data_IF_767793550415
#
_entry.id   IF_767793550415
#
_cell.length_a   1.000
_cell.length_b   1.000
_cell.length_c   1.000
_cell.angle_alpha   90.00
_cell.angle_beta   90.00
_cell.angle_gamma   90.00
#
_symmetry.space_group_name_H-M   'P 1'
#
loop_
_entity.id
_entity.type
_entity.pdbx_description
1 polymer ?
#
# COMPACT_ATOMS: atom_id res chain seq x y z
N UNK A 1 5.73 -15.52 -5.89
CA UNK A 1 5.64 -16.54 -4.33
C UNK A 1 4.50 -15.53 -3.69
N UNK A 2 3.96 -14.75 -4.00
CA UNK A 2 3.23 -13.28 -2.70
C UNK A 2 1.90 -13.39 -3.04
N UNK A 3 0.92 -14.27 -4.13
CA UNK A 3 -0.54 -13.83 -3.98
C UNK A 3 -1.46 -15.07 -3.12
N UNK A 4 -0.69 -15.72 -2.33
CA UNK A 4 -1.27 -17.42 -1.34
C UNK A 4 -1.20 -16.82 -0.21
N UNK A 5 -0.63 -15.73 0.41
CA UNK A 5 -0.52 -15.74 1.99
C UNK A 5 -1.38 -15.04 2.56
N UNK A 6 -2.01 -14.08 1.84
CA UNK A 6 -3.14 -13.57 2.92
C UNK A 6 -4.60 -14.23 2.50
N UNK A 7 -4.94 -15.23 1.50
CA UNK A 7 -6.25 -15.65 0.85
C UNK A 7 -6.89 -16.51 2.15
N UNK A 8 -7.84 -15.86 2.21
CA UNK A 8 -8.74 -16.61 3.13
C UNK A 8 -8.29 -16.57 4.67
N UNK A 9 -7.47 -15.29 5.13
CA UNK A 9 -7.18 -15.06 6.71
C UNK A 9 -8.31 -13.85 6.69
N UNK A 10 -8.95 -13.88 7.66
CA UNK A 10 -9.46 -12.25 8.25
C UNK A 10 -9.14 -11.39 8.68
N UNK A 11 -9.58 -10.17 7.44
CA UNK A 11 -8.65 -9.23 7.94
C UNK A 11 -9.69 -8.20 9.22
N UNK A 12 -8.75 -7.30 9.98
CA UNK A 12 -9.64 -5.97 10.41
C UNK A 12 -8.77 -4.87 10.77
N UNK A 13 -9.55 -3.59 11.33
CA UNK A 13 -8.87 -2.26 10.88
C UNK A 13 -10.01 -1.77 11.85
N UNK A 14 -9.42 -0.26 12.59
CA UNK A 14 -9.68 0.54 13.09
C UNK A 14 -10.37 1.42 12.21
N UNK A 15 -11.40 1.91 12.18
CA UNK A 15 -12.12 3.38 11.76
C UNK A 15 -12.57 3.86 12.73
N UNK A 16 -12.39 5.65 12.80
CA UNK A 16 -13.43 6.33 13.36
C UNK A 16 -14.81 5.81 13.75
N UNK A 17 -15.11 5.61 14.41
CA UNK A 17 -16.67 5.59 15.17
C UNK A 17 -17.75 6.03 14.44
N UNK A 18 -17.43 7.28 13.85
CA UNK A 18 -18.19 8.49 13.44
C UNK A 18 -18.57 7.97 11.92
N UNK A 19 -17.62 7.47 11.48
CA UNK A 19 -17.82 7.21 10.45
C UNK A 19 -18.26 5.63 10.13
N UNK A 20 -17.89 4.83 11.16
CA UNK A 20 -18.65 3.35 11.26
C UNK A 20 -20.05 3.69 11.25
N UNK A 21 -20.37 4.51 11.86
CA UNK A 21 -22.04 4.40 12.18
C UNK A 21 -22.67 4.60 11.06
N UNK A 22 -22.14 6.45 10.16
CA UNK A 22 -22.73 6.73 8.79
C UNK A 22 -22.81 5.47 8.03
N UNK A 23 -21.45 4.58 7.95
CA UNK A 23 -21.25 4.00 6.52
C UNK A 23 -21.62 1.91 7.18
N UNK A 24 -22.50 1.62 7.85
CA UNK A 24 -22.54 0.53 9.12
C UNK A 24 -22.23 -0.96 7.90
N UNK A 25 -22.09 -0.70 6.55
CA UNK A 25 -21.43 -2.23 5.86
C UNK A 25 -19.94 -1.94 6.01
N UNK A 26 -19.42 -1.18 6.42
CA UNK A 26 -17.98 -1.48 6.87
C UNK A 26 -17.48 -2.61 8.27
N UNK A 27 -18.52 -3.22 8.98
CA UNK A 27 -18.29 -3.99 9.71
C UNK A 27 -18.51 -5.12 9.09
N UNK A 28 -18.71 -5.68 8.11
CA UNK A 28 -18.85 -6.71 7.84
C UNK A 28 -17.80 -6.83 7.04
N UNK A 29 -16.81 -6.16 6.49
CA UNK A 29 -15.37 -6.26 6.12
C UNK A 29 -14.60 -5.87 7.26
N UNK A 30 -15.22 -6.09 8.56
CA UNK A 30 -14.08 -6.34 9.57
C UNK A 30 -13.50 -4.94 10.28
N UNK A 31 -14.16 -4.04 9.90
CA UNK A 31 -13.86 -2.47 10.46
C UNK A 31 -14.81 -2.12 11.69
N UNK A 32 -13.84 -2.12 12.73
CA UNK A 32 -14.38 -1.60 14.29
C UNK A 32 -14.37 -0.07 14.21
N UNK A 33 -14.64 0.50 15.15
CA UNK A 33 -14.68 2.12 15.56
C UNK A 33 -14.00 2.28 16.52
N UNK A 34 -13.41 3.37 16.64
CA UNK A 34 -12.87 3.76 17.96
C UNK A 34 -12.99 5.24 18.21
N UNK A 35 -13.76 5.52 19.21
CA UNK A 35 -14.13 7.04 19.91
C UNK A 35 -12.64 7.91 20.19
N UNK A 36 -12.90 8.98 19.87
CA UNK A 36 -11.64 10.00 19.98
C UNK A 36 -11.27 9.79 21.48
N UNK A 37 -9.82 10.03 21.82
CA UNK A 37 -9.17 10.36 23.43
C UNK A 37 -8.99 8.95 23.77
N UNK A 38 -8.65 8.78 25.31
CA UNK A 38 -8.32 7.59 25.92
C UNK A 38 -8.93 6.68 26.01
N UNK A 39 -10.21 6.45 25.99
CA UNK A 39 -11.30 5.49 25.65
C UNK A 39 -11.26 5.00 24.18
N UNK A 40 -10.92 5.87 23.44
CA UNK A 40 -10.67 4.89 21.96
C UNK A 40 -8.98 4.02 22.00
N UNK A 41 -8.39 4.33 22.47
CA UNK A 41 -7.31 4.37 22.83
C UNK A 41 -6.90 2.68 23.48
N UNK A 42 -7.79 2.71 24.61
CA UNK A 42 -8.01 1.53 25.37
C UNK A 42 -8.89 0.20 24.84
N UNK A 43 -9.98 0.56 24.12
CA UNK A 43 -11.12 0.15 22.99
C UNK A 43 -10.10 -0.43 21.84
N UNK A 44 -9.32 0.36 21.16
CA UNK A 44 -8.12 -0.12 20.18
C UNK A 44 -7.31 -1.43 20.52
N UNK A 45 -6.65 -1.10 21.77
CA UNK A 45 -6.19 -1.97 22.56
C UNK A 45 -6.41 -3.57 22.81
N UNK A 46 -7.17 -3.32 23.60
CA UNK A 46 -8.71 -4.70 23.82
C UNK A 46 -9.21 -5.18 22.12
N UNK A 47 -9.65 -4.72 21.40
CA UNK A 47 -10.01 -5.39 20.36
C UNK A 47 -9.00 -5.56 19.03
N UNK A 48 -7.41 -5.00 19.36
CA UNK A 48 -6.18 -5.92 18.70
C UNK A 48 -5.77 -6.61 19.16
N UNK A 49 -6.20 -6.47 19.93
CA UNK A 49 -5.73 -8.11 21.32
C UNK A 49 -6.18 -9.40 21.26
N UNK A 50 -7.80 -8.90 20.96
CA UNK A 50 -8.68 -10.27 20.49
C UNK A 50 -8.72 -10.66 18.99
N UNK A 51 -8.16 -9.49 17.90
CA UNK A 51 -8.33 -10.38 16.60
C UNK A 51 -7.09 -10.66 16.65
N UNK A 52 -6.06 -10.23 17.30
CA UNK A 52 -4.59 -11.08 16.84
C UNK A 52 -4.20 -12.32 17.87
N UNK A 53 -5.61 -12.42 18.52
CA UNK A 53 -5.44 -14.23 19.25
C UNK A 53 -5.76 -15.08 18.25
N UNK A 54 -6.47 -14.98 17.39
CA UNK A 54 -6.08 -16.47 15.67
C UNK A 54 -4.89 -15.49 15.64
N UNK A 55 -4.16 -16.56 15.38
CA UNK A 55 -2.94 -16.50 14.72
C UNK A 55 -3.18 -16.48 13.00
N UNK A 56 -4.24 -16.76 12.65
CA UNK A 56 -4.80 -16.30 11.13
C UNK A 56 -5.25 -15.19 10.79
N UNK A 57 -5.54 -14.02 11.49
CA UNK A 57 -5.79 -12.98 11.68
C UNK A 57 -4.96 -12.00 11.39
N UNK A 58 -5.82 -10.94 10.43
CA UNK A 58 -4.77 -9.38 9.98
C UNK A 58 -5.72 -8.46 10.76
N UNK A 59 -4.37 -7.54 11.44
CA UNK A 59 -4.83 -5.90 12.15
C UNK A 59 -4.53 -4.95 10.91
N UNK A 60 -5.07 -4.66 9.75
CA UNK A 60 -4.38 -3.35 9.18
C UNK A 60 -4.57 -2.29 9.82
N UNK A 61 -3.51 -1.27 9.89
CA UNK A 61 -3.57 -0.24 10.63
C UNK A 61 -3.12 0.96 9.81
N UNK A 62 -3.90 2.02 10.02
CA UNK A 62 -3.03 3.38 8.95
C UNK A 62 -2.97 3.97 10.55
N UNK A 63 -1.35 4.09 10.97
CA UNK A 63 -0.86 4.53 12.35
C UNK A 63 -0.74 5.62 12.40
N UNK A 64 -0.58 6.91 11.68
CA UNK A 64 -0.88 7.96 12.03
C UNK A 64 -2.39 8.63 12.45
N UNK A 65 -3.30 7.76 12.16
CA UNK A 65 -4.95 8.52 12.92
C UNK A 65 -5.08 9.44 12.17
N UNK A 66 -4.57 10.26 11.11
CA UNK A 66 -5.07 11.42 10.56
C UNK A 66 -4.43 11.21 8.94
N UNK A 67 -5.49 11.92 8.44
CA UNK A 67 -5.00 12.36 6.81
C UNK A 67 -4.17 13.57 6.95
N UNK A 68 -2.57 12.91 6.53
CA UNK A 68 -1.68 13.40 6.33
C UNK A 68 -1.42 13.56 4.68
N UNK A 69 0.09 14.61 4.41
CA UNK A 69 0.43 14.29 2.78
C UNK A 69 1.14 13.18 3.20
N UNK A 70 1.54 12.28 2.55
CA UNK A 70 2.68 11.46 2.59
C UNK A 70 4.03 11.32 2.64
N UNK A 71 3.98 12.59 2.06
CA UNK A 71 6.05 13.38 1.68
C UNK A 71 6.31 14.24 2.99
N UNK A 72 5.46 14.38 4.00
CA UNK A 72 5.76 15.23 5.11
C UNK A 72 6.14 14.54 5.84
N UNK A 73 7.81 14.89 6.12
CA UNK A 73 8.76 14.08 7.18
C UNK A 73 8.81 15.06 8.56
N UNK A 74 9.58 14.36 9.52
CA UNK A 74 9.24 12.96 10.07
C UNK A 74 7.76 13.13 10.20
N UNK A 75 7.33 11.55 9.77
CA UNK A 75 5.65 11.23 10.03
C UNK A 75 6.16 11.25 11.66
N UNK A 76 4.80 10.95 11.84
CA UNK A 76 3.90 11.01 13.39
C UNK A 76 2.90 9.73 14.10
N UNK A 77 3.49 8.75 14.30
CA UNK A 77 2.03 7.72 14.93
C UNK A 77 1.76 7.93 15.97
N UNK A 78 0.43 7.31 15.76
CA UNK A 78 -0.27 7.31 17.76
C UNK A 78 0.21 6.07 18.39
N UNK A 79 0.58 6.49 19.31
CA UNK A 79 1.24 5.78 20.06
C UNK A 79 0.16 4.66 20.55
N UNK A 80 -0.83 4.29 20.00
CA UNK A 80 -1.22 2.56 20.08
C UNK A 80 -0.97 1.78 19.79
N UNK A 81 -0.09 1.91 18.82
CA UNK A 81 0.76 0.96 17.64
C UNK A 81 2.00 0.41 18.45
N UNK A 82 2.76 1.55 19.13
CA UNK A 82 4.33 1.07 20.02
C UNK A 82 3.61 0.32 21.47
N UNK A 83 2.30 0.50 22.09
CA UNK A 83 1.56 0.01 22.86
C UNK A 83 1.24 -1.52 22.71
N UNK A 84 0.70 -1.35 21.02
CA UNK A 84 0.43 -3.15 20.97
C UNK A 84 1.46 -3.52 20.61
N UNK A 85 2.49 -3.78 20.32
CA UNK A 85 3.94 -3.88 19.95
C UNK A 85 4.15 -4.61 21.32
N UNK A 86 4.52 -4.04 22.38
CA UNK A 86 4.99 -4.42 23.80
C UNK A 86 3.97 -5.72 24.06
N UNK A 87 2.56 -5.15 23.64
CA UNK A 87 1.81 -5.88 24.18
C UNK A 87 1.56 -7.74 23.57
N UNK A 88 2.24 -8.09 22.28
CA UNK A 88 1.69 -8.73 21.35
C UNK A 88 3.34 -8.96 20.69
N UNK A 89 4.42 -9.47 21.23
CA UNK A 89 5.45 -9.93 20.82
C UNK A 89 5.61 -10.84 20.33
N UNK A 90 4.51 -11.83 20.17
CA UNK A 90 4.37 -12.82 19.16
C UNK A 90 4.08 -12.43 17.31
N UNK A 91 3.12 -11.44 17.87
CA UNK A 91 2.45 -10.66 16.23
C UNK A 91 3.83 -10.21 15.37
N UNK A 92 3.80 -10.68 13.74
CA UNK A 92 4.77 -9.88 13.13
C UNK A 92 3.84 -8.48 12.25
N UNK A 93 5.17 -7.53 12.50
CA UNK A 93 4.80 -6.51 12.00
C UNK A 93 5.21 -6.02 10.81
N UNK A 94 4.77 -5.94 9.46
CA UNK A 94 4.93 -5.66 8.18
C UNK A 94 4.69 -4.08 7.90
N UNK A 95 5.40 -2.86 7.46
CA UNK A 95 5.36 -1.86 7.35
C UNK A 95 4.61 -2.04 5.85
N UNK A 96 3.58 -1.15 4.80
CA UNK A 96 2.83 -1.12 4.01
C UNK A 96 3.02 0.37 3.51
N UNK A 97 3.56 0.43 2.45
CA UNK A 97 3.21 2.09 1.64
C UNK A 97 2.02 1.48 0.25
N UNK A 98 1.67 2.61 0.04
CA UNK A 98 0.34 2.82 -1.15
C UNK A 98 0.67 4.17 -1.84
N UNK A 99 1.01 3.54 -2.82
CA UNK A 99 0.48 5.19 -3.64
C UNK A 99 -0.13 5.14 -4.78
N UNK A 100 -1.04 6.60 -5.18
CA UNK A 100 -1.52 6.40 -6.52
C UNK A 100 -1.08 7.08 -7.99
N UNK A 101 -0.07 7.22 -7.79
CA UNK A 101 0.52 7.79 -9.24
C UNK A 101 -0.74 7.95 -10.87
N UNK A 102 -0.23 8.88 -11.67
CA UNK A 102 -0.96 9.09 -13.32
C UNK A 102 0.00 8.71 -13.76
N UNK A 103 0.23 7.50 -14.76
CA UNK A 103 1.26 7.08 -15.46
C UNK A 103 0.99 7.39 -16.68
N UNK A 104 0.80 6.31 -17.48
CA UNK A 104 0.24 6.99 -18.99
C UNK A 104 -1.69 6.88 -18.98
N UNK A 105 -2.13 6.20 -17.88
CA UNK A 105 -3.69 5.99 -18.08
C UNK A 105 -4.54 7.51 -17.25
N UNK A 106 -5.65 7.24 -17.55
CA UNK A 106 -6.43 8.39 -17.04
C UNK A 106 -6.91 8.02 -15.25
N UNK A 107 -7.05 6.77 -15.25
CA UNK A 107 -7.02 6.47 -14.17
C UNK A 107 -5.60 6.09 -13.12
N UNK A 108 -5.59 6.64 -11.87
CA UNK A 108 -4.17 6.12 -11.59
C UNK A 108 -3.94 5.01 -10.64
N UNK A 109 -2.57 4.21 -11.17
CA UNK A 109 -2.11 2.94 -10.52
C UNK A 109 -2.09 2.95 -9.13
N UNK A 110 -2.94 1.60 -8.86
CA UNK A 110 -2.46 1.69 -7.21
C UNK A 110 -1.07 0.82 -7.30
N UNK A 111 0.06 1.41 -6.15
CA UNK A 111 1.27 1.04 -6.35
C UNK A 111 1.68 0.50 -5.12
N UNK A 112 1.94 -0.66 -4.66
CA UNK A 112 1.93 -1.33 -3.16
C UNK A 112 3.55 -1.48 -2.70
N UNK A 113 3.62 -1.91 -2.37
CA UNK A 113 5.49 -2.13 -1.79
C UNK A 113 4.66 -2.53 0.07
N UNK A 114 5.18 -3.32 0.43
CA UNK A 114 5.80 -4.57 1.33
C UNK A 114 6.87 -4.26 1.80
N UNK A 115 7.45 -3.56 3.04
CA UNK A 115 8.48 -3.92 3.79
C UNK A 115 8.60 -5.20 4.18
N UNK A 116 10.19 -5.29 5.08
CA UNK A 116 10.74 -6.38 5.79
C UNK A 116 9.85 -6.59 7.06
N UNK A 117 9.30 -7.79 7.11
CA UNK A 117 8.49 -8.29 8.21
C UNK A 117 9.72 -8.15 9.75
N UNK A 118 9.25 -7.28 11.11
CA UNK A 118 9.78 -7.60 11.78
C UNK A 118 9.25 -8.13 13.00
N UNK A 119 9.84 -8.86 13.93
CA UNK A 119 9.33 -9.61 15.24
C UNK A 119 8.81 -8.73 15.94
N UNK A 120 7.48 -8.45 16.82
CA UNK A 120 7.68 -7.64 17.82
C UNK A 120 8.60 -7.82 19.28
N UNK A 121 8.70 -9.02 19.12
CA UNK A 121 9.75 -9.07 20.36
C UNK A 121 11.31 -8.64 19.95
N UNK A 122 11.43 -7.95 18.88
CA UNK A 122 12.43 -7.23 18.75
C UNK A 122 13.08 -5.89 19.27
N UNK A 123 11.80 -5.42 19.62
CA UNK A 123 11.26 -4.29 20.75
C UNK A 123 11.32 -4.36 21.89
N UNK A 124 11.79 -5.40 22.39
CA UNK A 124 11.58 -6.01 24.23
C UNK A 124 11.97 -4.62 24.84
N UNK A 125 13.21 -4.78 24.53
CA UNK A 125 14.18 -3.72 25.31
C UNK A 125 13.91 -2.21 25.31
N UNK A 126 12.83 -2.04 24.37
CA UNK A 126 12.44 -0.35 23.76
C UNK A 126 11.68 -0.05 24.84
N UNK A 127 11.45 1.48 25.39
CA UNK A 127 10.75 1.91 25.44
C UNK A 127 9.58 2.15 24.54
N UNK A 128 8.30 2.46 24.94
CA UNK A 128 7.40 3.23 23.67
C UNK A 128 7.39 4.44 22.77
N UNK A 129 8.34 5.51 23.45
CA UNK A 129 8.44 6.32 22.51
C UNK A 129 9.99 5.50 21.28
N UNK A 130 10.59 4.71 21.92
CA UNK A 130 11.45 4.36 21.18
C UNK A 130 11.04 3.59 19.96
N UNK A 131 10.17 2.85 19.97
CA UNK A 131 9.27 1.73 19.42
C UNK A 131 8.79 2.48 18.36
N UNK A 132 7.90 3.78 18.84
CA UNK A 132 7.29 4.77 17.83
C UNK A 132 8.20 5.32 17.04
N UNK A 133 9.54 5.91 17.26
CA UNK A 133 10.69 6.32 16.21
C UNK A 133 11.18 5.29 15.79
N UNK A 134 11.27 4.05 15.72
CA UNK A 134 11.64 2.74 14.98
C UNK A 134 10.86 2.32 13.49
N UNK A 135 9.29 2.31 14.60
CA UNK A 135 8.32 1.92 13.26
C UNK A 135 8.30 3.27 12.50
N UNK A 136 8.42 4.48 12.90
CA UNK A 136 8.27 5.51 12.00
C UNK A 136 9.24 5.48 10.80
N UNK A 137 10.26 5.52 11.65
CA UNK A 137 11.71 5.17 10.12
C UNK A 137 11.63 3.95 9.16
N UNK A 138 11.05 2.91 9.81
CA UNK A 138 10.98 1.63 8.80
C UNK A 138 9.85 1.83 7.93
N UNK A 139 8.10 2.52 8.23
CA UNK A 139 7.64 2.94 7.59
C UNK A 139 7.81 4.33 6.55
N UNK A 140 8.96 5.31 6.92
CA UNK A 140 9.23 6.21 5.94
C UNK A 140 9.99 5.53 5.29
N UNK A 141 11.12 4.81 5.35
CA UNK A 141 11.96 4.43 4.50
C UNK A 141 11.32 3.32 3.31
N UNK A 142 9.76 2.73 3.70
CA UNK A 142 9.06 1.81 2.40
C UNK A 142 8.28 2.74 1.66
N UNK A 143 8.01 3.66 2.37
CA UNK A 143 7.38 4.83 1.62
C UNK A 143 8.25 5.47 0.44
N UNK A 144 9.62 6.19 0.54
CA UNK A 144 10.36 6.87 -0.01
C UNK A 144 11.04 5.68 -0.99
N UNK A 145 11.35 4.67 -0.81
CA UNK A 145 11.37 3.33 -1.95
C UNK A 145 10.22 3.43 -2.77
N UNK A 146 8.96 3.51 -2.42
CA UNK A 146 7.71 3.42 -3.44
C UNK A 146 7.30 4.82 -4.22
N UNK A 147 8.16 5.53 -3.63
CA UNK A 147 8.23 7.31 -3.91
C UNK A 147 8.90 6.77 -5.29
N UNK A 148 10.11 6.42 -4.73
CA UNK A 148 11.30 6.04 -6.06
C UNK A 148 11.08 5.15 -7.35
N UNK A 149 10.39 3.70 -7.09
CA UNK A 149 9.72 3.12 -8.00
C UNK A 149 8.60 3.45 -8.67
N UNK A 150 7.94 4.56 -7.99
CA UNK A 150 6.41 5.20 -8.92
C UNK A 150 6.99 6.24 -9.86
N UNK A 151 8.39 7.12 -9.68
CA UNK A 151 8.87 7.86 -10.48
C UNK A 151 9.86 7.33 -11.42
N UNK A 152 10.23 6.00 -11.36
CA UNK A 152 10.59 5.41 -12.22
C UNK A 152 9.67 5.31 -13.28
N UNK A 153 8.29 5.72 -13.42
CA UNK A 153 7.12 4.75 -14.72
C UNK A 153 7.46 3.39 -14.89
N UNK A 154 8.34 2.63 -14.43
CA UNK A 154 8.25 1.20 -15.02
C UNK A 154 7.35 0.84 -14.46
N UNK A 155 6.60 -0.47 -15.21
CA UNK A 155 5.70 -1.29 -14.93
C UNK A 155 6.56 -2.54 -14.31
N UNK A 156 7.68 -3.20 -15.00
CA UNK A 156 8.73 -3.80 -14.79
C UNK A 156 9.08 -4.42 -13.48
N UNK A 157 9.18 -3.28 -12.58
CA UNK A 157 9.32 -3.29 -11.12
C UNK A 157 8.26 -3.68 -10.31
N UNK A 158 6.95 -4.17 -10.72
CA UNK A 158 6.18 -4.60 -10.12
C UNK A 158 5.72 -5.76 -10.33
N UNK A 159 4.78 -6.31 -9.54
CA UNK A 159 3.82 -7.46 -10.04
C UNK A 159 2.75 -7.34 -9.90
N UNK A 160 1.72 -7.39 -11.01
CA UNK A 160 0.68 -6.75 -11.92
C UNK A 160 -0.24 -7.85 -11.46
N UNK A 161 -1.32 -7.37 -10.08
CA UNK A 161 -1.81 -8.42 -9.70
C UNK A 161 -3.68 -8.10 -10.20
N UNK A 162 -3.61 -7.25 -10.62
CA UNK A 162 -4.88 -6.68 -10.99
C UNK A 162 -5.03 -6.11 -12.40
N UNK A 163 -5.07 -5.92 -13.56
CA UNK A 163 -5.35 -5.42 -14.76
C UNK A 163 -6.48 -4.33 -14.71
N UNK A 164 -6.26 -3.17 -15.02
CA UNK A 164 -7.27 -2.16 -14.80
C UNK A 164 -8.04 -2.25 -16.31
N UNK A 165 -9.35 -1.93 -16.78
CA UNK A 165 -9.61 -1.47 -17.97
C UNK A 165 -8.79 -0.28 -18.56
N UNK A 166 -8.36 -0.48 -19.67
CA UNK A 166 -6.98 0.47 -20.17
C UNK A 166 -8.26 1.07 -21.02
N UNK A 167 -8.27 2.29 -21.06
CA UNK A 167 -9.05 3.39 -21.96
C UNK A 167 -10.23 4.39 -21.89
N UNK A 168 -10.48 5.13 -22.85
CA UNK A 168 -11.85 5.47 -22.23
C UNK A 168 -13.17 4.30 -22.87
N UNK A 169 -13.98 3.31 -22.33
CA UNK A 169 -14.62 2.70 -22.97
C UNK A 169 -14.85 3.00 -23.86
N UNK A 170 -15.18 2.68 -25.11
CA UNK A 170 -15.85 2.90 -26.17
C UNK A 170 -15.31 3.18 -27.35
N UNK A 171 -15.93 3.97 -27.72
CA UNK A 171 -15.40 4.72 -29.27
C UNK A 171 -13.69 4.41 -29.66
N UNK A 172 -13.12 5.23 -28.29
CA UNK A 172 -11.80 5.63 -28.31
C UNK A 172 -10.68 4.35 -28.60
N UNK A 173 -11.87 2.81 -27.73
CA UNK A 173 -10.40 2.15 -27.73
C UNK A 173 -10.85 1.09 -29.27
N UNK A 174 -11.85 1.50 -29.93
CA UNK A 174 -11.85 0.51 -31.21
C UNK A 174 -11.00 1.33 -32.26
N UNK A 175 -10.53 2.77 -32.42
CA UNK A 175 -9.41 3.71 -32.87
C UNK A 175 -7.83 3.67 -32.71
N UNK A 176 -7.80 2.89 -31.54
CA UNK A 176 -6.43 2.92 -31.36
C UNK A 176 -5.95 1.46 -31.97
N UNK A 177 -6.15 0.35 -32.01
CA UNK A 177 -5.94 -0.82 -32.72
C UNK A 177 -5.97 -0.44 -34.28
N UNK A 178 -7.14 -0.02 -35.04
CA UNK A 178 -7.35 0.94 -36.35
C UNK A 178 -6.24 1.41 -37.16
N UNK A 179 -5.78 2.54 -35.79
CA UNK A 179 -4.94 3.76 -36.16
C UNK A 179 -3.16 2.59 -36.19
N UNK A 180 -2.85 2.15 -35.12
CA UNK A 180 -1.78 0.58 -34.97
C UNK A 180 -2.15 0.09 -36.30
N UNK A 181 -2.72 -0.71 -36.67
CA UNK A 181 -3.23 -1.64 -37.95
C UNK A 181 -2.31 -0.53 -39.01
N UNK A 182 -3.04 0.56 -39.08
CA UNK A 182 -2.90 1.55 -40.40
C UNK A 182 -1.51 2.18 -40.64
N UNK A 183 -0.93 2.29 -39.84
CA UNK A 183 0.49 2.58 -39.32
C UNK A 183 1.71 1.34 -39.17
N UNK A 184 1.52 -0.10 -39.69
CA UNK A 184 1.98 -0.74 -39.49
C UNK A 184 2.65 -1.30 -38.10
N UNK A 185 2.40 -0.77 -37.32
CA UNK A 185 2.98 -1.25 -35.51
C UNK A 185 1.78 -1.98 -35.41
N UNK A 186 2.38 -2.96 -34.27
CA UNK A 186 1.37 -4.24 -33.63
C UNK A 186 1.26 -3.27 -32.38
N UNK A 187 -0.20 -3.39 -32.28
CA UNK A 187 -0.57 -3.09 -31.32
C UNK A 187 -0.54 -3.83 -30.12
N UNK A 188 -0.34 -3.27 -28.84
CA UNK A 188 -0.31 -4.12 -27.65
C UNK A 188 -1.16 -3.10 -26.54
N UNK A 189 -2.60 -4.24 -25.91
CA UNK A 189 -2.82 -3.68 -24.99
C UNK A 189 -2.72 -3.35 -23.36
N UNK A 190 -1.04 -4.10 -23.06
CA UNK A 190 -0.84 -4.02 -22.03
C UNK A 190 -0.23 -2.26 -21.76
N UNK A 191 0.26 -2.05 -20.81
CA UNK A 191 0.85 -0.69 -20.03
C UNK A 191 2.11 -0.59 -20.75
N UNK A 192 2.55 0.13 -21.47
CA UNK A 192 3.02 0.99 -22.00
C UNK A 192 4.94 -0.48 -21.53
N UNK A 193 4.84 -0.87 -22.71
CA UNK A 193 6.68 -1.00 -22.98
C UNK A 193 7.14 -0.71 -24.30
N UNK A 194 7.19 0.91 -23.81
CA UNK A 194 7.75 1.36 -25.07
C UNK A 194 9.76 1.03 -24.78
N UNK A 195 9.85 -0.50 -25.85
CA UNK A 195 11.36 -0.59 -25.87
C UNK A 195 12.01 0.66 -27.04
N UNK A 196 13.04 1.25 -26.07
CA UNK A 196 13.76 2.24 -27.04
C UNK A 196 14.57 1.81 -27.79
N UNK A 197 14.12 1.91 -28.98
CA UNK A 197 14.62 1.32 -30.36
C UNK A 197 16.30 2.29 -30.31
N UNK A 198 17.30 2.06 -29.38
CA UNK A 198 18.42 2.48 -29.87
C UNK A 198 18.73 2.79 -31.51
N UNK A 199 18.58 3.95 -32.04
CA UNK A 199 18.93 4.22 -33.34
C UNK A 199 20.51 3.68 -33.80
N UNK A 200 20.94 2.91 -34.66
CA UNK A 200 21.97 2.72 -34.73
C UNK A 200 22.64 3.69 -36.03
N UNK A 201 23.58 4.98 -35.27
CA UNK A 201 23.76 5.90 -36.23
C UNK A 201 24.71 5.38 -37.20
N UNK A 202 24.70 5.06 -38.41
CA UNK A 202 26.09 4.44 -39.37
C UNK A 202 26.77 5.33 -39.21
N UNK A 203 27.64 4.96 -38.89
CA UNK A 203 29.16 5.81 -39.24
C UNK A 203 29.87 5.81 -40.66
N UNK A 204 29.78 6.67 -41.50
CA UNK A 204 30.27 6.73 -42.66
C UNK A 204 31.70 7.05 -42.53
N UNK A 205 32.61 5.88 -43.07
CA UNK A 205 34.17 6.16 -42.93
C UNK A 205 34.74 6.82 -44.15
N UNK A 206 35.63 7.54 -44.19
CA UNK A 206 36.55 8.30 -45.79
C UNK A 206 36.81 7.29 -46.35
#
# INVERSE_FOLDING_TARGET
MGTTRFRGRPGSGPIDAEMLRRYRFMRHIGLFGLEPGRTGTVAFLRNAEHILADPRAMLWITAEGAFTDPRRRPMTLRPGIAHLVRRMPSAPLVPLAIEYPFWDERTPEALIRFGEPMEAASFADLTVPEIAVELEGRLEAVMDQLALDAQSRDPARFLTLIEGTVGIGGVYDLWRPARAWAGGQSFSAAHGTRQGRVGRRKVKRP
#
